data_IF_127251410436
#
_entry.id   IF_127251410436
#
_cell.length_a   1.000
_cell.length_b   1.000
_cell.length_c   1.000
_cell.angle_alpha   90.00
_cell.angle_beta   90.00
_cell.angle_gamma   90.00
#
_symmetry.space_group_name_H-M   'P 1'
#
loop_
_entity.id
_entity.type
_entity.pdbx_description
1 polymer ?
#
# COMPACT_ATOMS: atom_id res chain seq x y z
N UNK A 1 20.24 -9.67 14.10
CA UNK A 1 20.13 -9.08 13.13
C UNK A 1 19.75 -9.74 11.63
N UNK A 2 20.72 -10.68 10.95
CA UNK A 2 20.09 -11.65 10.08
C UNK A 2 20.86 -13.05 10.18
N UNK A 3 20.65 -14.31 9.84
CA UNK A 3 21.27 -15.84 9.68
C UNK A 3 21.14 -16.66 10.58
N UNK A 4 19.70 -16.73 10.74
CA UNK A 4 18.63 -17.26 11.68
C UNK A 4 18.98 -19.27 10.89
N UNK A 5 19.00 -18.84 9.32
CA UNK A 5 18.87 -20.15 8.42
C UNK A 5 20.27 -20.98 8.40
N UNK A 6 21.63 -19.62 8.56
CA UNK A 6 22.91 -20.08 8.99
C UNK A 6 23.35 -20.71 10.04
N UNK A 7 22.67 -20.03 11.02
CA UNK A 7 22.51 -20.98 12.56
C UNK A 7 21.92 -22.34 12.70
N UNK A 8 20.69 -22.54 12.26
CA UNK A 8 19.81 -23.60 11.86
C UNK A 8 20.97 -24.26 10.94
N UNK A 9 21.48 -24.23 10.15
CA UNK A 9 22.10 -25.40 9.35
C UNK A 9 23.43 -25.62 9.77
N UNK A 10 24.31 -24.55 10.82
CA UNK A 10 25.78 -24.94 11.00
C UNK A 10 25.25 -25.83 12.80
N UNK A 11 24.46 -25.44 12.97
CA UNK A 11 23.81 -26.69 14.02
C UNK A 11 23.65 -28.17 13.89
N UNK A 12 22.76 -27.77 12.70
CA UNK A 12 22.04 -29.68 12.16
C UNK A 12 23.70 -30.67 11.61
N UNK A 13 24.22 -29.81 10.88
CA UNK A 13 25.56 -30.07 10.46
C UNK A 13 26.26 -30.96 11.49
N UNK A 14 27.04 -30.08 12.55
CA UNK A 14 27.80 -30.20 13.79
C UNK A 14 26.86 -30.97 14.79
N UNK A 15 25.45 -31.28 14.62
CA UNK A 15 24.82 -32.97 15.22
C UNK A 15 25.25 -34.18 14.36
N UNK A 16 25.12 -33.59 13.38
CA UNK A 16 25.39 -35.19 12.59
C UNK A 16 26.95 -35.61 12.30
N UNK A 17 27.76 -34.86 12.86
CA UNK A 17 29.34 -35.19 12.79
C UNK A 17 30.16 -34.84 11.51
N UNK A 18 28.99 -34.04 10.33
CA UNK A 18 29.23 -33.60 9.08
C UNK A 18 30.57 -31.98 9.20
N UNK A 19 30.26 -31.58 10.14
CA UNK A 19 31.34 -30.41 10.37
C UNK A 19 32.00 -30.62 11.82
N UNK A 20 33.44 -30.13 12.21
CA UNK A 20 33.89 -30.23 13.10
C UNK A 20 33.96 -29.57 14.20
N UNK A 21 33.31 -27.76 13.48
CA UNK A 21 33.51 -26.91 14.75
C UNK A 21 31.97 -26.20 14.59
N UNK A 22 30.98 -25.45 15.70
CA UNK A 22 29.47 -24.98 15.63
C UNK A 22 30.20 -23.49 15.37
N UNK A 23 31.37 -23.13 14.96
CA UNK A 23 31.61 -22.11 14.86
C UNK A 23 30.96 -21.21 13.14
N UNK A 24 30.24 -20.02 13.45
CA UNK A 24 29.50 -19.26 12.73
C UNK A 24 30.14 -17.73 12.72
N UNK A 25 30.98 -17.32 10.73
CA UNK A 25 31.46 -16.27 10.97
C UNK A 25 30.13 -14.92 10.99
N UNK A 26 30.48 -14.15 11.88
CA UNK A 26 29.32 -13.11 12.18
C UNK A 26 30.34 -12.14 12.37
N UNK A 27 29.50 -10.83 11.49
CA UNK A 27 29.70 -9.04 11.79
C UNK A 27 29.24 -8.63 13.60
N UNK A 28 29.99 -8.35 14.18
CA UNK A 28 29.53 -8.16 15.94
C UNK A 28 29.38 -6.37 15.70
N UNK A 29 27.96 -5.75 15.07
CA UNK A 29 27.71 -4.62 15.28
C UNK A 29 27.58 -4.19 17.34
N UNK A 30 28.87 -3.13 17.12
CA UNK A 30 29.01 -2.53 19.01
C UNK A 30 28.03 -1.01 18.55
N UNK A 31 27.40 -0.54 19.77
CA UNK A 31 27.02 0.40 19.22
C UNK A 31 26.01 0.86 18.91
N UNK A 32 24.90 -0.32 18.30
CA UNK A 32 23.80 0.30 17.01
C UNK A 32 22.72 0.18 18.54
N UNK A 33 21.84 0.99 17.74
CA UNK A 33 20.67 1.32 18.40
C UNK A 33 19.33 0.24 18.01
N UNK A 34 18.35 -0.02 18.50
CA UNK A 34 17.17 -1.03 17.59
C UNK A 34 16.63 0.11 16.22
N UNK A 35 16.61 1.07 16.09
CA UNK A 35 16.64 1.96 14.91
C UNK A 35 17.66 1.48 14.22
N UNK A 36 18.76 1.38 13.70
CA UNK A 36 20.07 1.26 13.44
C UNK A 36 19.82 -0.64 12.88
N UNK A 37 19.33 -1.12 14.27
CA UNK A 37 19.68 -2.51 13.48
C UNK A 37 18.03 -2.68 12.75
N UNK A 38 17.14 -2.39 12.94
CA UNK A 38 15.59 -1.96 12.42
C UNK A 38 15.86 -2.09 10.68
N UNK A 39 16.92 -0.66 10.33
CA UNK A 39 17.19 -0.01 9.18
C UNK A 39 18.06 -1.04 8.39
N UNK A 40 19.02 -1.92 9.42
CA UNK A 40 20.21 -2.67 8.71
C UNK A 40 19.48 -3.71 8.04
N UNK A 41 18.57 -4.14 9.00
CA UNK A 41 17.47 -5.58 8.61
C UNK A 41 16.79 -5.67 6.90
N UNK A 42 16.04 -4.00 7.44
CA UNK A 42 15.44 -3.78 5.85
C UNK A 42 16.29 -3.61 4.50
N UNK A 43 17.26 -3.08 4.57
CA UNK A 43 18.02 -3.30 3.25
C UNK A 43 19.36 -4.62 3.06
N UNK A 44 18.91 -5.48 3.79
CA UNK A 44 19.97 -6.03 3.71
C UNK A 44 19.87 -7.30 2.50
N UNK A 45 19.22 -6.97 1.60
CA UNK A 45 17.95 -7.27 0.44
C UNK A 45 19.08 -7.15 -0.46
N UNK A 46 20.68 -7.63 -1.22
CA UNK A 46 21.32 -7.38 -2.13
C UNK A 46 21.35 -8.83 -2.11
N UNK A 47 20.85 -10.25 -2.36
CA UNK A 47 20.72 -11.41 -3.03
C UNK A 47 20.15 -12.71 -2.83
N UNK A 48 19.78 -12.76 -1.53
CA UNK A 48 18.96 -14.06 -1.31
C UNK A 48 18.02 -14.34 -0.14
N UNK A 49 16.68 -14.50 -1.05
CA UNK A 49 15.63 -14.46 -0.26
C UNK A 49 14.75 -12.51 -0.63
N UNK A 50 14.12 -12.33 -0.86
CA UNK A 50 13.46 -10.94 -0.88
C UNK A 50 12.83 -10.95 0.28
N UNK A 51 12.93 -10.02 1.24
CA UNK A 51 11.91 -9.68 2.30
C UNK A 51 10.37 -9.11 1.53
N UNK A 52 9.11 -9.95 1.79
CA UNK A 52 8.42 -9.60 1.05
C UNK A 52 8.06 -8.26 1.67
N UNK A 53 7.02 -7.53 0.84
CA UNK A 53 7.24 -5.31 0.98
C UNK A 53 6.56 -4.76 2.26
N UNK A 54 5.38 -5.98 3.20
CA UNK A 54 5.49 -5.89 4.38
C UNK A 54 6.53 -5.61 5.67
N UNK A 55 7.37 -6.61 5.39
CA UNK A 55 8.37 -6.48 6.12
C UNK A 55 9.24 -5.29 6.10
N UNK A 56 9.60 -5.01 4.95
CA UNK A 56 10.48 -3.91 4.34
C UNK A 56 10.22 -2.26 4.98
N UNK A 57 8.59 -2.16 4.62
CA UNK A 57 7.73 -0.92 5.08
C UNK A 57 7.92 -1.05 6.96
N UNK A 58 7.34 -2.09 7.43
CA UNK A 58 7.62 -1.92 8.85
C UNK A 58 9.51 -2.02 9.25
N UNK A 59 10.06 -3.00 9.14
CA UNK A 59 11.36 -2.29 9.40
C UNK A 59 11.86 -1.27 8.76
N UNK A 60 11.40 -0.24 7.93
CA UNK A 60 12.00 1.37 7.58
C UNK A 60 10.78 2.15 8.41
N UNK A 61 9.93 1.93 8.85
CA UNK A 61 9.39 2.58 9.79
C UNK A 61 9.59 2.65 10.90
N UNK A 62 10.26 1.34 11.69
CA UNK A 62 10.87 1.13 12.94
C UNK A 62 12.07 1.99 13.33
N UNK A 63 12.83 1.94 12.10
CA UNK A 63 14.57 2.74 11.84
C UNK A 63 14.08 3.94 11.27
N UNK A 64 12.75 4.49 11.84
CA UNK A 64 12.61 5.84 11.43
C UNK A 64 12.79 6.54 9.81
N UNK A 65 12.44 5.54 8.85
CA UNK A 65 12.57 6.05 7.47
C UNK A 65 11.76 7.46 7.36
N UNK A 66 12.37 8.89 6.90
CA UNK A 66 11.62 9.98 6.83
C UNK A 66 10.78 9.92 6.12
N UNK A 67 10.53 8.95 4.69
CA UNK A 67 9.12 8.67 3.63
C UNK A 67 8.56 7.62 4.24
N UNK A 68 8.65 6.76 4.85
CA UNK A 68 7.73 6.17 5.54
C UNK A 68 7.19 6.53 6.54
N UNK A 69 8.16 6.96 7.53
CA UNK A 69 7.25 7.98 8.46
C UNK A 69 5.73 8.94 7.63
N UNK A 70 6.24 9.71 6.73
CA UNK A 70 6.03 10.62 6.45
C UNK A 70 4.71 10.44 5.47
N UNK A 71 4.84 9.08 4.77
CA UNK A 71 3.53 8.82 4.17
C UNK A 71 2.39 7.78 5.57
N UNK A 72 3.22 7.03 6.61
CA UNK A 72 2.36 6.90 7.45
C UNK A 72 1.57 7.97 7.85
N UNK A 73 2.28 9.20 8.74
CA UNK A 73 1.32 10.25 9.01
C UNK A 73 0.28 10.52 8.31
N UNK A 74 0.90 10.99 6.49
CA UNK A 74 -0.44 11.32 5.98
C UNK A 74 -1.59 10.58 5.85
N UNK A 75 -1.11 9.15 5.85
CA UNK A 75 -2.18 8.45 6.19
C UNK A 75 -3.14 8.18 7.26
N UNK A 76 -2.54 8.45 8.48
CA UNK A 76 -3.23 8.66 9.84
C UNK A 76 -3.98 9.86 9.73
N UNK A 77 -3.76 10.69 9.25
CA UNK A 77 -4.20 12.35 9.08
C UNK A 77 -5.97 12.28 8.07
N UNK A 78 -5.79 11.05 7.26
CA UNK A 78 -6.80 10.55 6.78
C UNK A 78 -7.91 9.19 7.15
N UNK A 79 -7.23 9.03 8.67
CA UNK A 79 -8.03 7.88 9.39
C UNK A 79 -7.17 6.25 8.91
N UNK A 80 -6.53 6.08 7.85
CA UNK A 80 -5.88 5.37 7.57
C UNK A 80 -4.99 4.58 8.04
N UNK A 81 -4.62 3.21 9.28
CA UNK A 81 -3.67 2.59 9.77
C UNK A 81 -2.56 2.20 8.40
N UNK A 82 -1.57 2.15 8.49
CA UNK A 82 -0.54 2.00 7.56
C UNK A 82 -0.28 0.08 7.74
N UNK A 83 -0.11 -0.61 9.00
CA UNK A 83 0.16 -1.74 9.03
C UNK A 83 -1.33 -2.50 9.09
N UNK A 84 -2.52 -1.61 9.11
CA UNK A 84 -3.77 -2.50 9.46
C UNK A 84 -4.61 -2.22 8.80
N UNK A 85 -4.64 -1.19 7.73
CA UNK A 85 -5.91 -0.88 6.83
C UNK A 85 -5.37 -1.13 5.31
N UNK A 86 -4.15 -0.67 5.40
CA UNK A 86 -3.24 -0.70 4.12
C UNK A 86 -3.16 -2.54 3.36
N UNK A 87 -3.49 -2.77 2.03
CA UNK A 87 -3.25 -3.96 1.79
C UNK A 87 -1.95 -4.06 0.52
N UNK A 88 -1.95 -2.85 0.07
CA UNK A 88 -0.83 -2.96 -0.83
C UNK A 88 0.06 -1.76 -0.84
N UNK A 89 0.87 -2.16 -0.04
CA UNK A 89 2.23 -1.43 0.44
C UNK A 89 3.09 -1.14 -0.92
N UNK A 90 3.43 -1.88 -1.82
CA UNK A 90 4.30 -1.16 -2.55
C UNK A 90 3.41 0.11 -3.69
N UNK A 91 2.17 -0.49 -3.89
CA UNK A 91 1.34 0.64 -4.89
C UNK A 91 1.09 2.00 -3.87
N UNK A 92 0.41 1.93 -2.55
CA UNK A 92 0.52 3.04 -1.76
C UNK A 92 1.88 3.97 -1.66
N UNK A 93 2.82 3.38 -1.40
CA UNK A 93 4.20 4.06 -1.56
C UNK A 93 4.73 4.53 -2.99
N UNK A 94 4.51 3.97 -4.33
CA UNK A 94 4.69 4.78 -5.34
C UNK A 94 3.76 5.61 -5.83
N UNK A 95 1.94 5.51 -5.19
CA UNK A 95 1.19 6.58 -5.63
C UNK A 95 1.95 8.05 -4.51
N UNK A 96 2.11 7.83 -2.89
CA UNK A 96 2.59 8.59 -2.87
C UNK A 96 3.68 9.54 -3.12
N UNK A 97 4.44 8.73 -4.02
CA UNK A 97 6.10 9.25 -4.08
C UNK A 97 6.01 10.12 -5.11
N UNK A 98 5.08 10.07 -6.12
CA UNK A 98 4.46 10.20 -7.26
C UNK A 98 3.15 11.25 -7.57
N UNK A 99 2.73 11.66 -6.35
CA UNK A 99 1.53 12.53 -6.42
C UNK A 99 1.67 13.33 -5.63
N UNK A 100 0.75 14.57 -5.34
CA UNK A 100 0.94 15.83 -5.27
C UNK A 100 0.36 15.43 -3.70
N UNK A 101 0.71 15.82 -2.53
CA UNK A 101 0.27 15.51 -1.15
C UNK A 101 -0.86 15.93 -0.65
N UNK A 102 -2.08 17.06 -1.06
CA UNK A 102 -2.74 17.12 -1.15
C UNK A 102 -3.98 16.41 -1.73
N UNK A 103 -3.62 16.40 -3.55
CA UNK A 103 -4.41 14.92 -3.87
C UNK A 103 -4.11 13.65 -3.17
N UNK A 104 -2.96 13.04 -2.78
CA UNK A 104 -2.97 11.93 -2.34
C UNK A 104 -4.26 12.07 -0.96
N UNK A 105 -3.45 12.94 -0.01
CA UNK A 105 -4.94 12.88 1.63
C UNK A 105 -6.78 12.95 0.53
N UNK A 106 -6.47 13.57 -0.37
CA UNK A 106 -8.00 14.09 -0.65
C UNK A 106 -8.56 12.60 -1.44
N UNK A 107 -7.74 11.76 -1.61
CA UNK A 107 -8.44 10.42 -2.15
C UNK A 107 -8.54 9.17 -1.13
N UNK A 108 -7.25 9.58 -0.69
CA UNK A 108 -7.16 8.75 0.91
C UNK A 108 -8.43 9.00 1.69
N UNK A 109 -8.66 10.22 2.12
CA UNK A 109 -10.16 10.86 2.66
C UNK A 109 -11.07 10.09 2.33
N UNK A 110 -11.42 10.26 0.57
CA UNK A 110 -12.68 9.33 0.14
C UNK A 110 -12.83 7.98 0.66
N UNK A 111 -11.50 6.89 0.57
CA UNK A 111 -11.74 5.68 0.58
C UNK A 111 -11.64 5.38 2.14
N UNK A 112 -11.41 6.35 2.93
CA UNK A 112 -11.10 6.21 4.68
C UNK A 112 -13.01 6.41 5.06
N UNK A 113 -13.59 7.38 4.17
CA UNK A 113 -15.00 8.10 4.43
C UNK A 113 -15.94 6.97 3.81
N UNK A 114 -15.27 6.31 2.82
CA UNK A 114 -16.35 5.76 1.60
C UNK A 114 -16.48 4.35 2.66
N UNK A 115 -15.14 3.81 3.19
CA UNK A 115 -15.37 2.08 3.05
C UNK A 115 -14.28 1.55 3.95
N UNK A 116 -13.76 2.63 4.66
CA UNK A 116 -13.11 1.54 6.35
C UNK A 116 -13.74 2.20 7.48
N UNK A 117 -14.32 3.61 7.43
CA UNK A 117 -15.57 3.43 8.10
C UNK A 117 -16.71 2.69 9.00
N UNK A 118 -17.00 1.11 7.49
CA UNK A 118 -17.91 0.59 7.34
C UNK A 118 -17.95 -0.79 7.96
N UNK A 119 -19.18 -1.35 7.41
CA UNK A 119 -19.29 -2.68 7.68
C UNK A 119 -17.80 -3.51 7.37
N UNK A 120 -17.69 -4.86 7.39
CA UNK A 120 -16.73 -5.89 7.57
C UNK A 120 -16.09 -6.12 5.45
N UNK A 121 -17.55 -6.12 5.12
CA UNK A 121 -17.60 -6.19 3.45
C UNK A 121 -16.75 -4.75 2.75
N UNK A 122 -17.04 -3.38 3.63
CA UNK A 122 -16.72 -2.45 2.79
C UNK A 122 -15.24 -2.32 2.97
N UNK A 123 -14.69 -2.87 4.70
CA UNK A 123 -13.39 -2.40 4.68
C UNK A 123 -12.34 -3.60 3.72
N UNK A 124 -13.07 -4.88 3.29
CA UNK A 124 -12.60 -5.59 2.87
C UNK A 124 -12.18 -4.82 1.12
N UNK A 125 -10.68 -4.98 0.99
CA UNK A 125 -10.20 -4.68 -0.64
C UNK A 125 -10.59 -2.89 -0.47
N UNK A 126 -10.75 -2.24 0.72
CA UNK A 126 -10.57 -0.84 0.28
C UNK A 126 -9.56 -0.04 0.00
N UNK A 127 -8.25 -0.82 0.27
CA UNK A 127 -6.78 -0.68 -0.15
C UNK A 127 -6.01 -1.14 -0.55
N UNK A 128 -6.95 -2.29 -1.82
CA UNK A 128 -5.99 -3.29 -2.42
C UNK A 128 -5.37 -2.27 -3.64
N UNK A 129 -4.27 -3.12 -4.36
CA UNK A 129 -4.07 -2.12 -5.24
C UNK A 129 -4.82 -1.45 -6.56
N UNK A 130 -5.82 -2.15 -6.62
CA UNK A 130 -6.75 -1.53 -7.67
C UNK A 130 -7.46 -0.91 -7.46
N UNK A 131 -7.86 -0.75 -6.46
CA UNK A 131 -8.45 0.66 -5.46
C UNK A 131 -7.65 1.86 -5.67
N UNK A 132 -6.04 1.46 -5.33
CA UNK A 132 -5.74 2.96 -4.91
C UNK A 132 -5.34 2.88 -6.32
N UNK A 133 -4.71 2.39 -7.14
CA UNK A 133 -4.42 3.03 -8.84
C UNK A 133 -5.53 3.76 -9.17
N UNK A 134 -7.15 2.99 -9.20
CA UNK A 134 -8.19 3.66 -10.16
C UNK A 134 -8.08 5.07 -9.24
N UNK A 135 -8.17 5.21 -8.14
CA UNK A 135 -8.88 6.32 -7.23
C UNK A 135 -7.33 7.71 -7.42
N UNK A 136 -6.33 7.09 -7.28
CA UNK A 136 -5.37 7.92 -7.48
C UNK A 136 -5.17 8.43 -9.45
N UNK A 137 -5.41 7.35 -10.27
CA UNK A 137 -5.74 7.94 -11.45
C UNK A 137 -6.78 8.89 -11.73
N UNK A 138 -7.81 8.62 -10.90
CA UNK A 138 -9.13 9.56 -11.52
C UNK A 138 -8.92 10.94 -10.81
N UNK A 139 -8.12 11.10 -9.36
CA UNK A 139 -7.79 12.46 -8.57
C UNK A 139 -6.86 13.11 -9.49
N UNK A 140 -5.63 12.04 -10.24
CA UNK A 140 -4.74 12.94 -11.29
C UNK A 140 -5.12 13.50 -12.50
N UNK A 141 -6.58 13.13 -12.95
CA UNK A 141 -6.90 13.64 -14.33
C UNK A 141 -8.26 14.53 -13.89
N UNK A 142 -8.85 14.80 -12.55
CA UNK A 142 -10.07 15.28 -12.35
C UNK A 142 -9.97 15.80 -11.11
N UNK A 143 -8.86 16.10 -10.40
CA UNK A 143 -9.29 16.95 -8.96
C UNK A 143 -9.70 17.81 -8.54
N UNK A 144 -10.20 18.96 -9.91
CA UNK A 144 -10.37 19.99 -9.74
C UNK A 144 -12.05 20.12 -9.78
N UNK A 145 -12.34 19.00 -10.81
CA UNK A 145 -13.62 18.71 -10.95
C UNK A 145 -14.68 18.05 -10.31
N UNK A 146 -13.73 17.20 -9.22
CA UNK A 146 -14.41 16.01 -7.93
C UNK A 146 -14.72 16.73 -6.71
N UNK A 147 -16.28 16.67 -6.78
CA UNK A 147 -16.74 16.83 -5.20
C UNK A 147 -16.72 15.70 -4.66
N UNK A 148 -15.42 15.70 -3.83
CA UNK A 148 -15.38 14.65 -2.68
C UNK A 148 -16.51 13.61 -1.75
N UNK A 149 -17.67 15.03 -1.38
CA UNK A 149 -18.68 14.72 -0.76
C UNK A 149 -19.34 14.00 -1.16
N UNK A 150 -19.66 13.89 -2.30
CA UNK A 150 -20.80 13.62 -3.80
C UNK A 150 -20.11 11.92 -4.02
N UNK A 151 -18.41 12.18 -4.09
CA UNK A 151 -18.10 10.83 -4.63
C UNK A 151 -18.13 9.70 -3.11
N UNK A 152 -17.95 10.21 -1.95
CA UNK A 152 -18.33 9.36 -0.88
C UNK A 152 -19.25 9.15 -0.59
N UNK A 153 -20.66 9.84 -0.87
CA UNK A 153 -21.43 9.10 -0.67
C UNK A 153 -21.95 7.71 -1.45
N UNK A 154 -21.48 8.32 -2.92
CA UNK A 154 -21.46 7.22 -4.03
C UNK A 154 -20.56 6.05 -4.02
N UNK A 155 -19.74 6.13 -3.24
CA UNK A 155 -19.04 4.77 -3.09
C UNK A 155 -19.12 4.05 -1.66
N UNK A 156 -19.81 4.97 -0.85
CA UNK A 156 -20.51 4.39 0.31
C UNK A 156 -21.84 3.03 -0.19
N UNK A 157 -21.98 3.18 -1.12
CA UNK A 157 -23.62 2.68 -1.44
C UNK A 157 -22.72 1.38 -2.07
N UNK A 158 -21.77 1.31 -2.11
CA UNK A 158 -20.89 0.04 -2.95
C UNK A 158 -20.06 -0.37 -2.30
N UNK A 159 -19.22 -1.75 -2.10
CA UNK A 159 -18.22 -2.45 -1.54
C UNK A 159 -17.27 -2.62 -2.37
N UNK A 160 -16.02 -2.61 -2.38
CA UNK A 160 -14.68 -2.31 -2.54
C UNK A 160 -14.70 -3.48 -3.95
N UNK A 161 -15.39 -4.46 -3.54
CA UNK A 161 -15.22 -5.55 -4.18
C UNK A 161 -16.18 -5.28 -6.12
N UNK A 162 -17.29 -4.55 -5.60
CA UNK A 162 -18.68 -4.43 -6.32
C UNK A 162 -18.21 -3.39 -7.48
N UNK A 163 -17.07 -2.93 -6.88
CA UNK A 163 -16.24 -1.82 -7.44
C UNK A 163 -15.19 -1.94 -8.52
N UNK A 164 -14.54 -3.13 -8.14
CA UNK A 164 -13.68 -3.83 -8.67
C UNK A 164 -14.31 -4.78 -9.61
N UNK A 165 -15.17 -5.46 -9.77
CA UNK A 165 -16.21 -5.72 -10.58
C UNK A 165 -16.71 -5.09 -12.27
N UNK A 166 -16.96 -4.12 -11.75
CA UNK A 166 -16.76 -2.93 -12.75
C UNK A 166 -15.50 -2.40 -13.95
N UNK A 167 -14.45 -2.85 -12.81
CA UNK A 167 -13.25 -2.94 -13.85
C UNK A 167 -13.19 -3.27 -14.77
N UNK A 168 -13.61 -4.74 -14.58
CA UNK A 168 -13.45 -6.18 -15.38
C UNK A 168 -14.69 -5.81 -16.54
N UNK A 169 -15.08 -5.05 -16.75
CA UNK A 169 -16.40 -4.97 -17.72
C UNK A 169 -15.54 -4.42 -19.00
N UNK A 170 -14.26 -3.88 -18.57
CA UNK A 170 -13.65 -2.92 -19.38
C UNK A 170 -12.45 -3.30 -20.09
N UNK A 171 -12.35 -4.24 -19.10
CA UNK A 171 -11.05 -5.21 -19.25
C UNK A 171 -10.24 -5.22 -20.73
N UNK A 172 -11.66 -5.75 -21.42
CA UNK A 172 -10.62 -6.32 -22.83
C UNK A 172 -11.18 -4.73 -23.81
N UNK A 173 -11.92 -4.19 -23.43
CA UNK A 173 -11.98 -3.23 -24.57
C UNK A 173 -10.99 -1.01 -24.17
N UNK A 174 -10.07 -1.68 -22.96
CA UNK A 174 -9.62 -0.20 -23.06
C UNK A 174 -8.30 -0.57 -22.36
N UNK A 175 -7.17 0.10 -22.37
CA UNK A 175 -6.10 0.09 -21.59
C UNK A 175 -6.21 -0.07 -20.40
N UNK A 176 -4.93 -0.36 -19.76
CA UNK A 176 -5.33 -0.91 -18.31
C UNK A 176 -5.51 0.09 -17.46
N UNK A 177 -5.10 1.66 -17.69
CA UNK A 177 -5.86 2.64 -16.61
C UNK A 177 -6.87 2.87 -17.31
N UNK A 178 -7.03 2.96 -18.71
CA UNK A 178 -8.59 4.15 -18.75
C UNK A 178 -9.64 2.53 -18.15
N UNK A 179 -9.54 1.68 -17.62
CA UNK A 179 -10.58 1.03 -17.17
C UNK A 179 -11.18 1.79 -16.03
N UNK A 180 -9.98 2.05 -15.19
CA UNK A 180 -10.08 2.75 -13.63
C UNK A 180 -11.01 4.35 -13.82
N UNK A 181 -9.92 4.98 -14.84
CA UNK A 181 -11.02 5.94 -15.73
C UNK A 181 -12.34 6.37 -15.95
N UNK A 182 -12.62 5.15 -16.24
CA UNK A 182 -13.99 5.02 -17.17
C UNK A 182 -14.67 4.44 -15.93
N UNK A 183 -14.44 3.46 -15.39
CA UNK A 183 -15.66 3.00 -14.13
C UNK A 183 -15.66 4.37 -13.38
N UNK A 184 -14.73 4.90 -12.81
CA UNK A 184 -15.36 5.90 -11.56
C UNK A 184 -15.40 7.17 -12.35
N UNK A 185 -15.66 7.61 -13.56
CA UNK A 185 -16.54 8.46 -14.16
C UNK A 185 -17.76 8.02 -14.29
N UNK A 186 -17.62 7.03 -14.71
CA UNK A 186 -19.58 6.81 -14.65
C UNK A 186 -20.15 6.54 -13.45
N UNK A 187 -19.46 5.95 -12.48
CA UNK A 187 -19.84 6.11 -10.98
C UNK A 187 -20.18 7.34 -10.24
N UNK A 188 -19.29 8.34 -10.65
CA UNK A 188 -19.60 9.66 -10.13
C UNK A 188 -20.49 10.55 -10.79
N UNK A 189 -20.33 10.25 -12.11
CA UNK A 189 -21.87 10.62 -13.04
C UNK A 189 -23.32 10.10 -12.78
N UNK A 190 -23.02 9.27 -12.30
CA UNK A 190 -24.77 8.37 -12.02
C UNK A 190 -25.38 9.21 -11.29
N UNK A 191 -26.57 9.43 -11.91
CA UNK A 191 -27.73 10.23 -11.81
C UNK A 191 -27.76 11.75 -11.69
N UNK A 192 -26.31 12.65 -12.18
CA UNK A 192 -26.01 14.00 -12.56
C UNK A 192 -26.43 14.24 -13.61
N UNK A 193 -27.03 15.38 -13.29
CA UNK A 193 -27.92 16.43 -14.59
C UNK A 193 -26.90 17.73 -14.77
N UNK A 194 -26.12 17.90 -13.91
CA UNK A 194 -24.70 19.28 -13.89
C UNK A 194 -23.66 18.82 -13.63
N UNK A 195 -22.79 19.43 -13.72
CA UNK A 195 -21.08 19.20 -12.93
C UNK A 195 -20.63 17.67 -13.59
N UNK A 196 -20.92 17.14 -14.20
CA UNK A 196 -20.66 15.69 -15.02
C UNK A 196 -19.20 16.01 -15.38
N UNK A 197 -18.57 14.62 -14.86
CA UNK A 197 -16.97 14.78 -15.66
C UNK A 197 -17.09 14.40 -17.26
N UNK A 198 -16.73 14.56 -18.03
CA UNK A 198 -16.62 14.36 -19.47
C UNK A 198 -15.36 13.45 -19.42
N UNK A 199 -16.06 12.43 -20.21
CA UNK A 199 -14.14 11.59 -19.98
C UNK A 199 -14.39 11.70 -21.61
N UNK A 200 -12.82 11.81 -21.02
CA UNK A 200 -11.88 12.53 -22.53
C UNK A 200 -10.87 10.77 -22.92
#
# INVERSE_FOLDING_TARGET
MDGQARVSSVRTLYKNGEISTPMIPCLILTNTTLEDEAMLFGTQDDGKTPLREFQKVKSKFIGKDKKICGLADALMDCGIRLFTDVQAYKTIREIYDNTDLEVFKRFCNVISKSWLDGTKAQRKNATCGDILTGLSTFYSKYADEIDDRNLIKKLSEKTPNSVRELFENYKNELEPDRKYLKTFTVLYNKGRRKGRIDYV
#
